data_IF_475986862419
#
_entry.id   IF_475986862419
#
_cell.length_a   1.000
_cell.length_b   1.000
_cell.length_c   1.000
_cell.angle_alpha   90.00
_cell.angle_beta   90.00
_cell.angle_gamma   90.00
#
_symmetry.space_group_name_H-M   'P 1'
#
loop_
_entity.id
_entity.type
_entity.pdbx_description
1 polymer ?
#
# COMPACT_ATOMS: atom_id res chain seq x y z
N UNK A 1 -9.54 3.68 -11.72
CA UNK A 1 -9.17 3.86 -10.57
C UNK A 1 -9.84 2.91 -9.71
N UNK A 2 -9.45 2.25 -8.18
CA UNK A 2 -9.81 1.63 -7.55
C UNK A 2 -10.26 2.25 -6.14
N UNK A 3 -11.26 2.51 -5.27
CA UNK A 3 -10.77 2.29 -3.63
C UNK A 3 -10.91 1.31 -3.25
N UNK A 4 -9.98 0.67 -2.04
CA UNK A 4 -10.06 -0.20 -1.04
C UNK A 4 -9.88 0.22 0.11
N UNK A 5 -9.53 -0.63 1.65
CA UNK A 5 -9.18 -0.47 3.00
C UNK A 5 -8.11 -1.22 2.96
N UNK A 6 -7.64 -0.48 3.97
CA UNK A 6 -6.59 -1.74 4.83
C UNK A 6 -6.79 -2.09 5.68
N UNK A 7 -6.60 -3.66 4.85
CA UNK A 7 -6.63 -4.93 5.85
C UNK A 7 -5.56 -5.25 7.31
N UNK A 8 -4.59 -4.80 6.57
CA UNK A 8 -3.17 -5.19 7.39
C UNK A 8 -2.45 -4.31 6.70
N UNK A 9 -0.94 -3.61 7.26
CA UNK A 9 0.23 -3.32 6.99
C UNK A 9 1.77 -3.28 7.51
N UNK A 10 2.44 -3.27 7.11
CA UNK A 10 3.66 -3.25 7.57
C UNK A 10 4.64 -2.40 6.81
N UNK A 11 5.85 -1.87 7.37
CA UNK A 11 7.01 -1.03 6.52
C UNK A 11 8.13 -1.78 6.45
N UNK A 12 8.39 -2.21 5.25
CA UNK A 12 9.47 -2.91 4.91
C UNK A 12 10.88 -2.05 5.23
N UNK A 13 11.73 -2.67 6.49
CA UNK A 13 12.88 -1.92 6.42
C UNK A 13 13.77 -2.31 5.79
N UNK A 14 14.10 -3.74 5.18
CA UNK A 14 15.60 -4.06 5.13
C UNK A 14 14.76 -4.76 3.81
N UNK A 15 15.01 -3.72 2.78
CA UNK A 15 14.60 -4.42 1.11
C UNK A 15 15.63 -5.51 0.47
N UNK A 16 15.22 -5.92 -0.50
CA UNK A 16 16.30 -6.82 -1.24
C UNK A 16 16.77 -6.06 -1.89
N UNK A 17 18.22 -6.09 -2.62
CA UNK A 17 19.11 -5.08 -2.83
C UNK A 17 18.95 -4.60 -4.15
N UNK A 18 17.75 -4.73 -5.24
CA UNK A 18 17.17 -4.20 -6.24
C UNK A 18 16.14 -3.17 -5.91
N UNK A 19 15.63 -3.53 -4.37
CA UNK A 19 14.77 -2.09 -3.79
C UNK A 19 15.75 -0.96 -2.80
N UNK A 20 17.01 -0.98 -2.33
CA UNK A 20 17.54 -0.99 -1.13
C UNK A 20 17.66 0.52 -0.88
N UNK A 21 17.18 1.41 -2.28
CA UNK A 21 17.14 2.52 -2.37
C UNK A 21 15.96 3.28 -1.93
N UNK A 22 14.73 2.28 -2.10
CA UNK A 22 13.54 2.81 -1.77
C UNK A 22 13.19 2.12 -0.19
N UNK A 23 14.07 1.65 0.53
CA UNK A 23 14.08 1.67 2.09
C UNK A 23 13.78 3.15 2.95
N UNK A 24 12.92 3.33 3.64
CA UNK A 24 11.70 2.23 3.86
C UNK A 24 10.55 2.44 3.27
N UNK A 25 9.56 1.45 3.09
CA UNK A 25 8.66 1.53 2.09
C UNK A 25 7.46 1.06 2.73
N UNK A 26 6.51 1.46 3.07
CA UNK A 26 5.22 0.69 3.63
C UNK A 26 4.15 -0.22 2.35
N UNK A 27 4.01 -1.65 2.75
CA UNK A 27 2.77 -2.21 2.06
C UNK A 27 1.67 -2.57 2.76
N UNK A 28 0.76 -2.48 2.03
CA UNK A 28 -0.40 -3.51 2.66
C UNK A 28 -1.04 -4.24 2.20
N UNK A 29 -1.89 -5.01 2.55
CA UNK A 29 -3.29 -5.55 1.96
C UNK A 29 -4.27 -4.48 1.93
N UNK A 30 -5.01 -4.42 0.71
CA UNK A 30 -6.25 -3.91 0.80
C UNK A 30 -7.27 -4.44 0.15
N UNK A 31 -8.56 -4.81 1.14
CA UNK A 31 -9.72 -5.34 0.70
C UNK A 31 -10.52 -3.97 -0.54
N UNK A 32 -10.41 -4.95 -1.66
CA UNK A 32 -11.31 -4.07 -2.93
C UNK A 32 -12.29 -4.58 -2.88
N UNK A 33 -13.36 -4.31 -4.11
CA UNK A 33 -14.58 -4.84 -4.46
C UNK A 33 -14.20 -6.31 -5.32
N UNK A 34 -13.51 -6.45 -6.15
CA UNK A 34 -12.45 -7.74 -6.49
C UNK A 34 -11.96 -8.76 -5.65
N UNK A 35 -11.95 -8.31 -4.25
CA UNK A 35 -10.89 -8.83 -3.42
C UNK A 35 -9.48 -8.18 -2.47
N UNK A 36 -8.92 -8.82 -2.12
CA UNK A 36 -8.03 -8.27 -1.23
C UNK A 36 -6.66 -8.48 -2.19
N UNK A 37 -6.21 -7.83 -2.15
CA UNK A 37 -4.88 -7.54 -3.07
C UNK A 37 -3.73 -7.15 -2.13
N UNK A 38 -2.30 -7.32 -2.25
CA UNK A 38 -0.94 -6.60 -1.98
C UNK A 38 -1.24 -5.38 -2.45
N UNK A 39 -0.54 -4.21 -2.38
CA UNK A 39 0.00 -3.30 -2.82
C UNK A 39 1.05 -2.44 -1.84
N UNK A 40 1.61 -1.07 -3.08
CA UNK A 40 2.29 -0.45 -2.43
C UNK A 40 1.62 0.90 -1.70
N UNK A 41 2.05 1.70 -0.73
CA UNK A 41 1.99 3.07 -0.09
C UNK A 41 2.57 3.63 -0.73
N UNK A 42 2.65 4.63 -1.32
CA UNK A 42 3.30 6.05 -1.71
C UNK A 42 2.60 7.44 -0.18
N UNK A 43 3.48 7.94 -0.45
CA UNK A 43 3.24 9.16 0.10
C UNK A 43 2.51 9.32 1.72
N UNK A 44 1.99 9.39 2.16
CA UNK A 44 1.42 9.20 3.27
C UNK A 44 0.86 8.46 4.03
N UNK A 45 2.17 7.51 5.12
CA UNK A 45 1.58 6.26 5.69
C UNK A 45 0.01 5.93 5.80
N UNK A 46 -0.52 4.34 5.74
CA UNK A 46 -1.73 4.13 5.99
C UNK A 46 -1.76 3.44 7.01
N UNK A 47 -2.84 3.02 8.06
CA UNK A 47 -3.22 2.18 8.73
C UNK A 47 -4.32 1.40 8.32
N UNK A 48 -4.32 -0.14 9.18
CA UNK A 48 -5.46 -0.98 8.81
C UNK A 48 -6.89 0.19 9.45
N UNK A 49 -7.92 -0.37 8.13
CA UNK A 49 -9.52 1.09 8.33
C UNK A 49 -8.91 2.58 7.50
N UNK A 50 -8.26 2.40 6.86
CA UNK A 50 -7.60 3.70 6.42
C UNK A 50 -8.35 3.15 4.67
N UNK A 51 -8.47 4.08 4.11
CA UNK A 51 -9.21 3.83 2.59
C UNK A 51 -7.90 4.26 2.00
N UNK A 52 -8.04 3.64 0.39
CA UNK A 52 -6.58 4.07 -0.13
C UNK A 52 -6.84 3.74 -1.77
N UNK A 53 -6.98 4.78 -2.55
CA UNK A 53 -7.05 4.78 -4.09
C UNK A 53 -5.84 4.21 -4.73
N UNK A 54 -5.69 3.24 -5.77
CA UNK A 54 -4.97 3.18 -6.32
C UNK A 54 -4.37 4.11 -7.82
N UNK A 55 -2.98 4.36 -7.61
CA UNK A 55 -2.87 5.46 -8.75
C UNK A 55 -1.93 4.72 -10.00
N UNK A 56 -1.63 3.78 -9.67
CA UNK A 56 -0.69 3.24 -11.27
C UNK A 56 -1.25 1.21 -10.24
N UNK A 57 -1.30 0.41 -11.48
CA UNK A 57 -1.40 -0.60 -10.64
C UNK A 57 -0.14 -1.29 -9.65
N UNK A 58 -1.07 -1.80 -8.46
CA UNK A 58 -0.21 -2.09 -7.45
C UNK A 58 -0.15 -1.02 -6.45
N UNK A 59 0.11 -0.08 -7.01
CA UNK A 59 0.73 1.11 -6.16
C UNK A 59 -0.85 2.06 -5.91
N UNK A 60 -0.55 2.42 -4.59
CA UNK A 60 -2.13 3.30 -3.66
C UNK A 60 -1.51 4.44 -2.76
N UNK A 61 -1.94 5.36 -2.79
CA UNK A 61 -2.01 6.69 -1.82
C UNK A 61 -3.12 6.73 -1.08
N UNK A 62 -3.01 6.94 0.51
CA UNK A 62 -3.96 7.53 1.31
C UNK A 62 -5.21 8.03 0.67
N UNK A 63 -6.62 7.84 0.62
CA UNK A 63 -7.82 8.71 0.39
C UNK A 63 -8.41 9.12 1.74
N UNK A 64 -8.88 10.06 1.54
CA UNK A 64 -10.25 10.81 2.29
C UNK A 64 -11.35 10.25 2.18
#
# INVERSE_FOLDING_TARGET
>A
MRIGVVYSETTVHAAPEVFAGQAPYQIALADFPEGRRLVRIEGTAVHIGDRVRETAPGLCAKAD
#
